data_IF_614091293868
#
_entry.id   IF_614091293868
#
_cell.length_a   1.000
_cell.length_b   1.000
_cell.length_c   1.000
_cell.angle_alpha   90.00
_cell.angle_beta   90.00
_cell.angle_gamma   90.00
#
_symmetry.space_group_name_H-M   'P 1'
#
loop_
_entity.id
_entity.type
_entity.pdbx_description
1 polymer ?
#
# COMPACT_ATOMS: atom_id res chain seq x y z
N UNK A 1 21.50 -25.75 -16.40
CA UNK A 1 20.31 -26.44 -15.05
C UNK A 1 19.64 -24.59 -15.00
N UNK A 2 18.60 -24.91 -15.61
CA UNK A 2 17.65 -23.83 -15.29
C UNK A 2 17.21 -23.66 -13.95
N UNK A 3 17.88 -22.10 -12.89
CA UNK A 3 17.73 -21.98 -12.19
C UNK A 3 16.16 -21.38 -12.10
N UNK A 4 15.17 -22.56 -11.64
CA UNK A 4 13.71 -22.25 -11.24
C UNK A 4 13.56 -21.00 -10.17
N UNK A 5 13.51 -19.94 -11.07
CA UNK A 5 13.61 -18.44 -9.80
C UNK A 5 12.13 -18.29 -10.18
N UNK A 6 11.69 -18.27 -9.01
CA UNK A 6 10.25 -17.58 -8.33
C UNK A 6 10.40 -16.30 -7.73
N UNK A 7 9.52 -16.01 -8.15
CA UNK A 7 8.61 -14.53 -7.63
C UNK A 7 7.30 -14.30 -7.72
N UNK A 8 6.94 -13.42 -6.59
CA UNK A 8 5.59 -12.99 -6.43
C UNK A 8 5.81 -11.96 -6.89
N UNK A 9 4.53 -11.57 -7.79
CA UNK A 9 4.10 -10.43 -8.86
C UNK A 9 2.83 -9.75 -8.12
N UNK A 10 3.38 -8.68 -7.74
CA UNK A 10 1.94 -7.62 -7.51
C UNK A 10 1.68 -6.65 -8.41
N UNK A 11 0.08 -7.23 -8.96
CA UNK A 11 -0.67 -6.07 -9.78
C UNK A 11 -0.98 -4.96 -9.47
N UNK A 12 -1.00 -3.31 -9.65
CA UNK A 12 -2.05 -2.38 -8.99
C UNK A 12 -3.35 -2.71 -9.56
N UNK A 13 -4.46 -2.34 -9.00
CA UNK A 13 -5.66 -2.13 -10.09
C UNK A 13 -5.64 -0.34 -9.98
N UNK A 14 -5.46 -0.27 -10.90
CA UNK A 14 -4.88 1.40 -10.91
C UNK A 14 -6.39 1.91 -11.51
N UNK A 15 -7.41 1.26 -11.43
CA UNK A 15 -8.70 2.04 -11.76
C UNK A 15 -9.38 2.30 -10.78
N UNK A 16 -9.30 1.67 -9.46
CA UNK A 16 -9.70 2.09 -8.02
C UNK A 16 -8.63 2.47 -7.20
N UNK A 17 -7.32 2.74 -8.01
CA UNK A 17 -6.76 3.70 -7.06
C UNK A 17 -6.94 5.41 -7.97
N UNK A 18 -7.50 5.29 -9.19
CA UNK A 18 -7.63 6.69 -9.74
C UNK A 18 -9.17 6.92 -8.98
N UNK A 19 -10.03 6.06 -9.06
CA UNK A 19 -11.49 6.67 -8.35
C UNK A 19 -10.91 7.14 -7.39
N UNK A 20 -10.42 6.33 -6.18
CA UNK A 20 -9.68 7.05 -4.91
C UNK A 20 -9.08 7.68 -4.79
N UNK A 21 -8.88 8.68 -5.68
CA UNK A 21 -7.42 9.70 -6.02
C UNK A 21 -6.21 9.70 -4.99
N UNK A 22 -5.57 7.84 -4.95
CA UNK A 22 -4.83 8.05 -3.83
C UNK A 22 -2.91 8.52 -4.46
N UNK A 23 -2.90 8.31 -5.80
CA UNK A 23 -1.64 8.78 -6.28
C UNK A 23 -0.52 7.97 -5.76
N UNK A 24 -1.45 6.76 -6.40
CA UNK A 24 -0.26 5.36 -5.91
C UNK A 24 0.30 4.80 -7.56
N UNK A 25 1.31 4.45 -7.23
CA UNK A 25 1.56 3.56 -8.13
C UNK A 25 3.13 2.43 -7.67
N UNK A 26 3.68 1.98 -8.53
CA UNK A 26 4.51 0.81 -8.22
C UNK A 26 5.58 1.16 -7.71
N UNK A 27 6.21 1.80 -8.09
CA UNK A 27 7.25 3.25 -8.06
C UNK A 27 7.19 3.66 -5.87
N UNK A 28 6.37 4.49 -6.33
CA UNK A 28 5.53 4.60 -4.70
C UNK A 28 5.12 3.41 -3.86
N UNK A 29 4.76 2.32 -3.98
CA UNK A 29 4.86 0.93 -3.39
C UNK A 29 5.97 0.25 -3.14
N UNK A 30 6.92 0.21 -4.04
CA UNK A 30 8.32 -0.54 -3.60
C UNK A 30 8.85 0.07 -2.70
N UNK A 31 8.79 1.96 -2.27
CA UNK A 31 9.56 2.37 -0.71
C UNK A 31 9.01 1.65 0.08
N UNK A 32 7.79 1.62 0.63
CA UNK A 32 7.06 1.04 2.18
C UNK A 32 7.49 -0.17 1.95
N UNK A 33 7.68 -1.22 0.86
CA UNK A 33 8.02 -2.73 1.01
C UNK A 33 9.14 -2.66 1.87
N UNK A 34 9.75 -2.02 1.12
CA UNK A 34 11.37 -2.02 1.49
C UNK A 34 11.68 -1.37 3.06
N UNK A 35 10.83 -0.47 3.69
CA UNK A 35 11.12 0.18 4.95
C UNK A 35 9.96 -0.66 6.24
N UNK A 36 9.45 -1.71 5.56
CA UNK A 36 8.19 -2.75 6.55
C UNK A 36 9.63 -3.34 7.44
N UNK A 37 9.72 -3.08 8.42
CA UNK A 37 11.13 -4.08 9.33
C UNK A 37 10.78 -5.53 9.59
N UNK A 38 8.75 -6.07 9.05
CA UNK A 38 9.14 -7.36 9.75
C UNK A 38 8.90 -8.80 8.28
N UNK A 39 9.71 -8.21 6.85
CA UNK A 39 9.73 -8.25 5.68
C UNK A 39 11.21 -8.40 5.36
N UNK A 40 11.96 -7.65 5.88
CA UNK A 40 13.23 -7.65 5.29
C UNK A 40 13.91 -7.78 4.27
N UNK A 41 13.41 -6.93 3.39
CA UNK A 41 14.27 -7.34 1.88
C UNK A 41 14.61 -6.68 1.17
N UNK A 42 15.83 -6.54 0.44
CA UNK A 42 16.86 -5.62 0.05
C UNK A 42 16.30 -5.04 -1.05
N UNK A 43 16.80 -4.18 -1.65
CA UNK A 43 16.44 -3.16 -3.10
C UNK A 43 16.52 -4.04 -4.48
N UNK A 44 17.44 -4.58 -4.16
CA UNK A 44 17.94 -5.67 -5.07
C UNK A 44 16.88 -7.08 -5.84
N UNK A 45 15.75 -7.37 -4.47
CA UNK A 45 14.87 -8.43 -4.18
C UNK A 45 13.46 -7.45 -5.12
N UNK A 46 13.31 -5.98 -5.06
CA UNK A 46 12.19 -5.23 -5.36
C UNK A 46 12.41 -5.35 -6.92
N UNK A 47 11.72 -5.53 -7.79
CA UNK A 47 11.77 -5.16 -8.90
C UNK A 47 10.45 -4.58 -9.88
N UNK A 48 10.72 -3.31 -10.03
CA UNK A 48 9.06 -2.31 -10.99
C UNK A 48 9.51 -2.46 -12.33
N UNK A 49 8.30 -3.52 -13.07
CA UNK A 49 8.18 -3.81 -14.47
C UNK A 49 7.92 -2.37 -15.27
N UNK A 50 6.80 -2.27 -14.15
CA UNK A 50 5.96 -1.10 -15.11
C UNK A 50 5.03 -0.37 -14.25
N UNK A 51 4.39 1.05 -14.17
CA UNK A 51 3.76 1.79 -13.20
C UNK A 51 2.60 1.05 -12.39
N UNK A 52 2.18 -0.06 -12.77
CA UNK A 52 1.16 -1.38 -12.52
C UNK A 52 1.57 -2.63 -11.92
N UNK A 53 3.00 -2.67 -11.97
CA UNK A 53 3.31 -4.32 -11.59
C UNK A 53 4.66 -4.07 -11.20
N UNK A 54 4.78 -4.75 -9.79
CA UNK A 54 6.14 -4.58 -9.62
C UNK A 54 6.28 -6.71 -9.21
N UNK A 55 7.70 -6.92 -9.04
CA UNK A 55 8.01 -7.95 -8.76
C UNK A 55 8.70 -8.73 -7.37
N UNK A 56 8.50 -9.20 -6.38
CA UNK A 56 9.59 -9.37 -5.35
C UNK A 56 9.71 -10.93 -5.02
N UNK A 57 11.37 -10.76 -5.51
CA UNK A 57 11.93 -11.97 -5.16
C UNK A 57 12.37 -12.78 -4.07
N UNK A 58 12.22 -13.35 -3.54
CA UNK A 58 12.40 -14.29 -1.98
C UNK A 58 13.90 -14.46 -2.19
N UNK A 59 15.07 -13.99 -0.79
CA UNK A 59 16.41 -14.51 -0.99
C UNK A 59 16.10 -15.93 -0.08
N UNK A 60 16.13 -17.00 -0.74
CA UNK A 60 15.65 -18.02 0.07
C UNK A 60 16.96 -19.05 -0.55
N UNK A 61 17.17 -20.06 0.41
CA UNK A 61 17.66 -21.54 -0.73
C UNK A 61 17.30 -22.46 -1.23
N UNK A 62 17.05 -23.24 -1.93
CA UNK A 62 16.26 -24.29 -2.45
C UNK A 62 14.97 -25.07 -1.67
N UNK A 63 15.36 -25.31 -0.54
CA UNK A 63 14.80 -26.52 0.65
C UNK A 63 13.94 -25.24 1.14
N UNK A 64 13.91 -24.06 0.91
CA UNK A 64 12.88 -23.42 1.88
C UNK A 64 12.36 -22.23 1.23
N UNK A 65 12.68 -22.01 0.00
CA UNK A 65 11.94 -20.98 -0.89
C UNK A 65 10.92 -21.30 -1.01
N UNK A 66 10.32 -22.23 -1.04
CA UNK A 66 8.42 -22.90 -0.69
C UNK A 66 7.76 -21.27 0.69
N UNK A 67 8.97 -21.91 1.86
CA UNK A 67 8.36 -21.36 2.74
C UNK A 67 8.22 -19.83 2.97
N UNK A 68 9.56 -19.08 2.15
CA UNK A 68 9.55 -17.80 2.05
C UNK A 68 8.50 -17.29 0.82
N UNK A 69 8.82 -17.87 -0.17
CA UNK A 69 7.40 -17.54 -0.55
C UNK A 69 5.96 -17.38 -0.38
N UNK A 70 5.46 -18.01 0.95
CA UNK A 70 3.94 -18.39 1.31
C UNK A 70 4.35 -17.46 2.35
N UNK A 71 5.21 -17.15 3.07
CA UNK A 71 5.73 -15.96 4.13
C UNK A 71 5.57 -14.51 3.47
N UNK A 72 6.21 -14.14 2.74
CA UNK A 72 5.54 -13.03 1.55
C UNK A 72 4.74 -12.97 1.07
N UNK A 73 4.01 -13.79 0.23
CA UNK A 73 2.36 -13.75 0.12
C UNK A 73 1.35 -13.23 1.11
N UNK A 74 1.98 -13.97 2.19
CA UNK A 74 0.81 -13.21 3.57
C UNK A 74 1.45 -12.06 4.01
N UNK A 75 2.26 -11.74 3.74
CA UNK A 75 2.83 -10.21 4.77
C UNK A 75 2.83 -9.35 4.14
N UNK A 76 3.15 -9.39 2.52
CA UNK A 76 2.82 -8.04 1.11
C UNK A 76 1.75 -7.71 1.69
N UNK A 77 0.71 -8.25 1.56
CA UNK A 77 -0.72 -7.33 1.83
C UNK A 77 -0.81 -6.20 2.80
N UNK A 78 -0.24 -6.53 4.00
CA UNK A 78 -0.67 -5.78 4.79
C UNK A 78 0.79 -4.35 5.03
N UNK A 79 1.32 -4.30 4.11
CA UNK A 79 2.30 -3.22 4.16
C UNK A 79 1.34 -1.76 3.51
N UNK A 80 1.48 -1.03 4.67
CA UNK A 80 1.04 0.37 4.46
C UNK A 80 1.44 0.86 3.32
N UNK A 81 1.06 0.85 2.42
CA UNK A 81 1.70 1.97 0.92
C UNK A 81 1.79 3.34 1.15
N UNK A 82 0.24 3.96 1.80
CA UNK A 82 0.35 5.32 1.78
C UNK A 82 -0.82 5.06 3.06
N UNK A 83 -1.11 6.62 3.99
CA UNK A 83 -1.62 6.79 4.91
C UNK A 83 -0.41 6.93 6.30
N UNK A 84 -1.57 7.26 7.66
CA UNK A 84 -0.80 7.54 8.90
C UNK A 84 -1.22 6.16 9.76
N UNK A 85 -0.01 5.62 9.79
CA UNK A 85 -0.48 4.34 10.83
C UNK A 85 -1.25 3.88 12.13
N UNK A 86 -1.11 5.22 12.28
CA UNK A 86 -1.84 5.05 13.96
C UNK A 86 -3.61 5.69 13.59
N UNK A 87 -3.63 5.92 12.36
CA UNK A 87 -5.10 5.99 12.10
C UNK A 87 -5.58 5.21 11.75
N UNK A 88 -6.74 4.27 12.33
CA UNK A 88 -7.89 3.52 11.63
C UNK A 88 -8.51 3.71 10.74
N UNK A 89 -9.37 4.94 10.72
CA UNK A 89 -10.60 5.04 9.75
C UNK A 89 -10.80 6.74 9.98
N UNK A 90 -11.40 7.72 8.93
CA UNK A 90 -11.49 8.90 8.81
C UNK A 90 -12.84 9.08 7.88
N UNK A 91 -14.08 9.94 8.52
CA UNK A 91 -15.06 10.22 8.12
C UNK A 91 -15.01 11.45 7.68
N UNK A 92 -15.96 11.86 6.39
CA UNK A 92 -15.98 13.18 6.21
C UNK A 92 -17.89 13.53 6.94
N UNK A 93 -17.44 14.32 8.07
CA UNK A 93 -19.50 14.36 8.13
C UNK A 93 -19.44 15.69 7.76
N UNK A 94 -20.81 16.33 7.22
CA UNK A 94 -21.62 17.58 6.71
C UNK A 94 -22.14 18.04 7.99
N UNK A 95 -21.27 19.27 8.67
CA UNK A 95 -21.95 20.30 8.91
C UNK A 95 -23.53 20.84 8.69
N UNK A 96 -24.38 21.00 9.81
CA UNK A 96 -25.67 21.47 9.75
C UNK A 96 -25.85 22.61 10.26
N UNK A 97 -26.47 23.36 9.15
CA UNK A 97 -26.87 25.02 9.36
C UNK A 97 -27.01 25.51 10.19
N UNK A 98 -27.13 24.58 11.46
CA UNK A 98 -27.93 25.13 12.91
C UNK A 98 -26.81 25.34 13.65
N UNK A 99 -25.96 25.11 13.31
CA UNK A 99 -24.31 25.77 14.00
C UNK A 99 -23.52 26.70 13.79
N UNK A 100 -23.98 27.39 12.67
CA UNK A 100 -22.91 28.52 12.00
C UNK A 100 -23.16 29.73 13.31
N UNK A 101 -21.79 29.98 13.02
CA UNK A 101 -21.71 31.59 14.02
C UNK A 101 -21.21 32.41 13.41
N UNK A 102 -21.40 32.54 11.83
CA UNK A 102 -21.03 33.50 10.66
C UNK A 102 -21.21 33.27 9.06
N UNK A 103 -21.63 34.30 8.71
CA UNK A 103 -21.80 34.55 7.19
C UNK A 103 -20.99 33.87 5.98
N UNK A 104 -20.77 32.45 6.38
CA UNK A 104 -20.35 31.91 5.10
C UNK A 104 -21.10 31.07 4.39
N UNK A 105 -21.40 31.47 2.95
CA UNK A 105 -22.41 30.81 1.96
C UNK A 105 -21.51 29.95 1.42
N UNK A 106 -21.70 28.47 2.00
CA UNK A 106 -21.18 27.29 1.85
C UNK A 106 -21.09 26.07 2.36
N UNK A 107 -21.55 25.06 2.01
CA UNK A 107 -21.54 23.45 2.17
C UNK A 107 -20.31 23.34 3.43
N UNK A 108 -20.31 23.28 4.66
CA UNK A 108 -18.89 23.24 5.23
C UNK A 108 -18.68 21.03 5.77
N UNK A 109 -17.72 20.98 5.37
CA UNK A 109 -17.32 19.39 6.01
C UNK A 109 -16.47 19.72 7.09
N UNK A 110 -16.72 18.33 7.58
CA UNK A 110 -15.76 17.77 9.06
C UNK A 110 -14.87 16.86 8.71
N UNK A 111 -13.82 16.82 8.56
CA UNK A 111 -12.91 15.20 8.70
C UNK A 111 -12.85 14.94 10.04
N UNK A 112 -13.70 13.84 10.47
CA UNK A 112 -13.07 13.30 12.04
C UNK A 112 -12.76 12.06 11.93
N UNK A 113 -11.20 11.69 12.37
CA UNK A 113 -10.34 10.79 12.06
C UNK A 113 -10.18 10.32 13.65
N UNK A 114 -10.11 8.46 13.69
CA UNK A 114 -10.13 7.87 14.83
C UNK A 114 -8.61 7.02 14.21
N UNK A 115 -7.93 7.15 16.18
CA UNK A 115 -6.77 6.15 15.74
C UNK A 115 -6.73 5.10 17.03
#
# INVERSE_FOLDING_TARGET
MASRLASIAITLDMETIQVSQLCIDAYIVKQPILQTPKIKLKEQQVKVLNPRKLEVFPQANKDKLHFELHRLKNKLPFVVVKGITTVQRAVVNKEQERDRKSDVKGETYELLVEG
#
